data_IF_371134669089
#
_entry.id   IF_371134669089
#
_cell.length_a   1.000
_cell.length_b   1.000
_cell.length_c   1.000
_cell.angle_alpha   90.00
_cell.angle_beta   90.00
_cell.angle_gamma   90.00
#
_symmetry.space_group_name_H-M   'P 1'
#
loop_
_entity.id
_entity.type
_entity.pdbx_description
1 polymer ?
#
# COMPACT_ATOMS: atom_id res chain seq x y z
N UNK A 1 -1.67 -1.77 32.99
CA UNK A 1 -2.77 -2.03 31.72
C UNK A 1 -2.87 -1.29 30.88
N UNK A 2 -2.41 -1.12 29.82
CA UNK A 2 -2.33 -0.25 28.35
C UNK A 2 -3.76 0.17 27.53
N UNK A 3 -3.41 1.21 27.38
CA UNK A 3 -4.75 1.66 26.45
C UNK A 3 -5.11 0.91 25.29
N UNK A 4 -6.24 0.32 25.29
CA UNK A 4 -6.83 -0.05 24.71
C UNK A 4 -6.84 0.11 23.14
N UNK A 5 -6.81 1.48 23.01
CA UNK A 5 -6.09 2.39 21.88
C UNK A 5 -4.68 2.77 21.53
N UNK A 6 -4.00 2.44 22.29
CA UNK A 6 -2.92 1.95 21.83
C UNK A 6 -2.20 0.97 21.25
N UNK A 7 -3.05 -0.74 21.98
CA UNK A 7 -2.53 -1.67 21.77
C UNK A 7 -3.48 -2.00 19.99
N UNK A 8 -4.47 -1.36 19.78
CA UNK A 8 -5.14 -1.27 18.42
C UNK A 8 -4.11 -0.51 16.97
N UNK A 9 -3.95 0.49 17.80
CA UNK A 9 -3.19 1.13 16.76
C UNK A 9 -1.84 -0.08 16.43
N UNK A 10 -1.21 0.06 17.17
CA UNK A 10 0.24 -0.93 17.31
C UNK A 10 0.29 -2.34 16.39
N UNK A 11 -1.24 -3.11 17.23
CA UNK A 11 -1.49 -4.13 16.05
C UNK A 11 -1.45 -4.28 14.23
N UNK A 12 -2.39 -2.60 14.30
CA UNK A 12 -2.51 -2.32 12.80
C UNK A 12 -1.53 -1.50 12.19
N UNK A 13 -0.47 -0.48 13.25
CA UNK A 13 0.90 -0.71 12.26
C UNK A 13 1.66 -1.80 12.45
N UNK A 14 2.07 -2.73 12.94
CA UNK A 14 2.40 -4.35 12.56
C UNK A 14 1.86 -4.95 11.66
N UNK A 15 0.88 -4.74 11.10
CA UNK A 15 0.19 -5.15 9.93
C UNK A 15 0.34 -4.43 8.93
N UNK A 16 0.63 -3.18 8.77
CA UNK A 16 0.94 -2.66 7.92
C UNK A 16 2.52 -2.56 7.26
N UNK A 17 3.42 -3.36 8.37
CA UNK A 17 4.49 -3.10 8.69
C UNK A 17 4.62 -5.01 7.31
N UNK A 18 4.15 -5.79 8.00
CA UNK A 18 3.97 -7.33 7.21
C UNK A 18 3.47 -6.85 5.91
N UNK A 19 2.95 -5.86 5.46
CA UNK A 19 2.89 -5.43 3.81
C UNK A 19 3.80 -5.20 3.05
N UNK A 20 5.22 -4.85 3.96
CA UNK A 20 6.46 -4.70 3.51
C UNK A 20 7.03 -5.93 3.39
N UNK A 21 6.85 -6.68 4.39
CA UNK A 21 8.21 -8.18 4.20
C UNK A 21 7.39 -8.89 2.92
N UNK A 22 5.59 -8.74 2.60
CA UNK A 22 4.94 -9.33 1.77
C UNK A 22 4.89 -8.98 0.16
N UNK A 23 5.28 -7.51 0.20
CA UNK A 23 6.30 -7.52 -0.91
C UNK A 23 7.55 -7.43 -0.90
N UNK A 24 8.11 -7.64 -0.04
CA UNK A 24 9.75 -8.14 -0.57
C UNK A 24 9.56 -9.86 -0.76
N UNK A 25 8.60 -10.49 -0.44
CA UNK A 25 8.21 -11.99 -0.71
C UNK A 25 7.84 -12.68 -2.21
N UNK A 26 7.19 -11.28 -2.76
CA UNK A 26 6.51 -11.39 -3.44
C UNK A 26 7.40 -10.75 -5.29
N UNK A 27 8.78 -10.38 -4.73
CA UNK A 27 9.43 -10.17 -5.43
C UNK A 27 10.87 -10.92 -5.78
N UNK A 28 10.79 -12.28 -4.61
CA UNK A 28 11.11 -13.66 -5.07
C UNK A 28 10.38 -14.27 -6.34
N UNK A 29 9.35 -13.55 -6.82
CA UNK A 29 8.62 -14.30 -7.98
C UNK A 29 9.55 -13.92 -9.34
N UNK A 30 9.88 -15.17 -10.27
CA UNK A 30 10.71 -15.20 -12.21
C UNK A 30 10.26 -14.31 -12.59
N UNK A 31 10.86 -13.30 -13.04
CA UNK A 31 10.06 -12.50 -14.20
C UNK A 31 9.02 -13.01 -15.42
N UNK A 32 9.46 -14.73 -15.39
CA UNK A 32 8.49 -14.95 -16.24
C UNK A 32 6.96 -15.05 -16.17
N UNK A 33 6.53 -14.70 -14.70
CA UNK A 33 5.83 -14.69 -14.53
C UNK A 33 4.82 -12.97 -14.08
N UNK A 34 5.16 -12.54 -15.00
CA UNK A 34 5.20 -10.85 -14.86
C UNK A 34 3.83 -10.88 -14.88
N UNK A 35 2.90 -10.90 -15.86
CA UNK A 35 1.06 -10.78 -15.85
C UNK A 35 0.78 -11.50 -14.35
N UNK A 36 0.74 -12.76 -14.20
CA UNK A 36 0.11 -13.02 -12.49
C UNK A 36 0.61 -12.19 -11.62
N UNK A 37 1.63 -11.41 -11.70
CA UNK A 37 2.48 -10.69 -9.95
C UNK A 37 1.24 -9.88 -9.87
N UNK A 38 0.59 -8.75 -10.92
CA UNK A 38 -0.08 -8.28 -10.04
C UNK A 38 -1.06 -8.34 -9.46
N UNK A 39 -2.19 -9.79 -10.06
CA UNK A 39 -2.85 -10.41 -9.44
C UNK A 39 -2.45 -10.80 -8.22
N UNK A 40 -1.17 -11.37 -7.96
CA UNK A 40 -1.07 -11.94 -6.21
C UNK A 40 -0.58 -11.05 -5.70
N UNK A 41 -0.09 -9.76 -5.98
CA UNK A 41 0.06 -8.62 -5.49
C UNK A 41 -1.59 -8.28 -4.55
N UNK A 42 -2.40 -7.87 -5.80
CA UNK A 42 -3.80 -7.82 -5.15
C UNK A 42 -4.41 -8.69 -4.59
N UNK A 43 -4.39 -10.15 -4.66
CA UNK A 43 -4.62 -10.85 -3.54
C UNK A 43 -4.36 -11.05 -1.87
N UNK A 44 -2.46 -10.68 -2.12
CA UNK A 44 -2.13 -10.84 -0.95
C UNK A 44 -2.35 -9.19 0.18
N UNK A 45 -2.43 -8.24 -0.65
CA UNK A 45 -2.93 -7.43 -0.24
C UNK A 45 -4.19 -7.37 0.40
N UNK A 46 -5.28 -7.51 -0.29
CA UNK A 46 -6.82 -8.16 -0.20
C UNK A 46 -6.42 -8.79 1.13
N UNK A 47 -6.11 -9.63 1.14
CA UNK A 47 -6.00 -10.41 2.25
C UNK A 47 -5.46 -10.52 3.86
N UNK A 48 -4.47 -8.83 3.97
CA UNK A 48 -3.92 -7.95 4.59
C UNK A 48 -5.05 -7.13 4.98
N UNK A 49 -5.61 -6.24 4.15
CA UNK A 49 -6.70 -5.67 4.21
C UNK A 49 -7.76 -5.97 4.99
N UNK A 50 -8.20 -7.39 4.94
CA UNK A 50 -9.10 -8.21 5.65
C UNK A 50 -8.38 -8.55 6.59
N UNK A 51 -7.48 -8.75 7.39
CA UNK A 51 -6.82 -9.44 8.44
C UNK A 51 -7.18 -8.00 9.25
N UNK A 52 -6.23 -6.80 8.56
CA UNK A 52 -6.64 -5.06 9.22
C UNK A 52 -8.12 -5.29 10.05
N UNK A 53 -9.19 -5.30 9.10
CA UNK A 53 -10.50 -4.73 9.40
C UNK A 53 -10.88 -6.22 10.30
N UNK A 54 -10.38 -7.25 10.35
CA UNK A 54 -10.79 -8.14 11.09
C UNK A 54 -10.31 -8.31 12.82
N UNK A 55 -9.64 -7.04 13.12
CA UNK A 55 -9.19 -7.08 14.34
C UNK A 55 -9.27 -5.40 14.59
N UNK A 56 -10.50 -4.68 14.19
CA UNK A 56 -10.83 -3.19 14.28
C UNK A 56 -10.90 -2.69 15.88
N UNK A 57 -10.27 -1.72 16.31
CA UNK A 57 -10.78 -1.03 17.46
C UNK A 57 -11.96 -0.15 17.32
N UNK A 58 -13.11 -1.00 18.07
CA UNK A 58 -14.39 -0.38 18.21
C UNK A 58 -14.90 0.77 18.77
N UNK A 59 -14.79 1.95 18.57
CA UNK A 59 -15.13 3.20 19.67
C UNK A 59 -16.63 3.55 19.98
N UNK A 60 -17.72 2.59 19.00
CA UNK A 60 -18.97 2.60 19.34
C UNK A 60 -19.79 1.26 18.74
N UNK A 61 -20.84 1.29 19.41
CA UNK A 61 -21.91 -0.34 18.40
C UNK A 61 -21.61 0.02 17.04
N UNK A 62 -21.12 -0.82 16.46
CA UNK A 62 -21.62 -0.70 14.79
C UNK A 62 -20.32 0.50 13.61
N UNK A 63 -19.22 1.52 14.77
CA UNK A 63 -18.21 2.00 14.06
C UNK A 63 -16.80 1.58 14.36
N UNK A 64 -15.94 1.11 13.59
CA UNK A 64 -14.60 0.08 13.22
C UNK A 64 -13.56 1.14 12.91
N UNK A 65 -12.70 1.38 13.62
CA UNK A 65 -11.48 2.38 13.44
C UNK A 65 -10.48 1.74 12.92
N UNK A 66 -9.41 1.41 11.65
CA UNK A 66 -8.67 0.77 11.46
C UNK A 66 -7.88 1.52 10.27
N UNK A 67 -7.01 0.87 9.90
CA UNK A 67 -5.79 1.36 9.59
C UNK A 67 -6.34 1.49 7.33
N UNK A 68 -7.40 0.81 7.27
CA UNK A 68 -7.63 0.42 5.40
C UNK A 68 -7.42 1.74 4.39
N UNK A 69 -7.66 2.72 5.15
CA UNK A 69 -7.25 3.27 4.60
C UNK A 69 -5.82 4.08 3.70
N UNK A 70 -5.55 3.69 4.67
CA UNK A 70 -3.84 3.86 4.71
C UNK A 70 -3.29 3.38 3.28
N UNK A 71 -3.28 1.63 3.91
CA UNK A 71 -3.52 0.40 3.10
C UNK A 71 -3.71 0.62 1.42
N UNK A 72 -5.23 1.10 1.98
CA UNK A 72 -5.58 1.72 0.25
C UNK A 72 -5.24 2.48 -0.45
N UNK A 73 -4.78 3.24 0.04
CA UNK A 73 -4.66 4.71 -0.85
C UNK A 73 -2.77 4.70 -1.32
N UNK A 74 -1.92 3.99 -0.45
CA UNK A 74 -0.17 3.68 -0.49
C UNK A 74 -0.56 2.49 -1.66
N UNK A 75 -1.63 1.34 -1.67
CA UNK A 75 -1.58 0.28 -2.66
C UNK A 75 -1.77 0.87 -4.09
N UNK A 76 -2.91 1.80 -3.79
CA UNK A 76 -3.05 2.90 -5.20
C UNK A 76 -1.90 3.58 -6.23
N UNK A 77 -1.12 4.13 -4.88
CA UNK A 77 -0.16 4.80 -4.99
C UNK A 77 1.06 4.09 -5.89
N UNK A 78 1.43 2.83 -5.37
CA UNK A 78 2.69 1.63 -5.74
C UNK A 78 2.43 1.12 -6.43
N UNK A 79 1.29 0.02 -5.96
CA UNK A 79 1.10 -0.78 -7.14
C UNK A 79 -0.19 -0.88 -8.01
N UNK A 80 -0.72 0.17 -8.50
CA UNK A 80 -1.77 0.78 -9.70
C UNK A 80 -2.69 0.11 -9.22
N UNK A 81 -3.74 0.38 -10.27
CA UNK A 81 -5.14 0.15 -10.69
C UNK A 81 -5.36 -1.54 -10.49
N UNK A 82 -4.86 -2.40 -10.86
CA UNK A 82 -5.14 -4.00 -10.64
C UNK A 82 -4.96 -4.32 -9.52
N UNK A 83 -4.30 -4.32 -8.70
CA UNK A 83 -3.88 -4.57 -7.22
C UNK A 83 -4.82 -3.68 -6.37
N UNK A 84 -5.22 -2.58 -6.48
CA UNK A 84 -5.80 -1.51 -6.04
C UNK A 84 -7.23 -2.16 -6.00
N UNK A 85 -7.84 -2.85 -7.26
CA UNK A 85 -9.45 -3.66 -7.28
C UNK A 85 -9.86 -4.04 -6.83
N UNK A 86 -8.95 -5.59 -6.84
CA UNK A 86 -8.83 -7.09 -6.29
C UNK A 86 -9.22 -6.36 -4.70
N UNK A 87 -8.39 -5.38 -4.14
CA UNK A 87 -8.57 -4.42 -2.48
C UNK A 87 -9.50 -4.37 -2.09
N UNK A 88 -10.16 -3.01 -2.93
CA UNK A 88 -11.12 -2.31 -2.91
C UNK A 88 -12.65 -3.58 -2.65
N UNK A 89 -12.78 -4.04 -3.85
CA UNK A 89 -13.60 -5.43 -3.99
C UNK A 89 -13.57 -6.24 -2.64
N UNK A 90 -12.65 -6.95 -2.08
CA UNK A 90 -12.51 -7.41 -0.81
C UNK A 90 -12.63 -6.69 0.57
N UNK A 91 -12.18 -5.91 0.65
CA UNK A 91 -12.59 -4.71 1.62
C UNK A 91 -13.54 -4.03 1.57
N UNK A 92 -14.55 -3.95 0.61
CA UNK A 92 -15.79 -3.70 0.54
C UNK A 92 -16.93 -4.88 1.13
N UNK A 93 -16.61 -5.89 0.57
CA UNK A 93 -17.09 -7.21 0.57
C UNK A 93 -16.97 -7.44 2.34
N UNK A 94 -16.17 -7.42 2.46
CA UNK A 94 -15.60 -7.41 4.02
C UNK A 94 -16.56 -6.65 4.95
N UNK A 95 -16.72 -5.23 4.56
CA UNK A 95 -17.46 -4.29 4.82
C UNK A 95 -18.77 -4.40 4.83
N UNK A 96 -19.48 -5.32 4.28
CA UNK A 96 -21.22 -5.25 3.87
C UNK A 96 -21.15 -6.39 4.80
N UNK A 97 -20.31 -7.28 4.72
CA UNK A 97 -20.64 -8.76 5.83
C UNK A 97 -20.56 -7.97 7.45
N UNK A 98 -19.58 -7.05 7.73
CA UNK A 98 -19.10 -6.82 8.99
C UNK A 98 -20.77 -5.99 9.31
N UNK A 99 -21.71 -5.29 8.35
CA UNK A 99 -22.84 -4.72 8.56
C UNK A 99 -22.45 -3.45 9.44
N UNK A 100 -23.81 -3.15 10.10
CA UNK A 100 -23.77 -1.70 11.20
C UNK A 100 -23.55 -0.88 10.32
N UNK A 101 -24.05 0.65 11.14
CA UNK A 101 -24.19 1.91 10.77
C UNK A 101 -22.94 2.55 10.19
N UNK A 102 -22.36 2.14 10.36
CA UNK A 102 -20.88 2.06 9.23
C UNK A 102 -20.50 1.76 8.67
N UNK A 103 -21.02 1.12 7.60
CA UNK A 103 -21.00 0.51 6.58
C UNK A 103 -21.23 0.95 5.40
N UNK A 104 -22.24 2.10 5.19
CA UNK A 104 -21.83 3.36 4.19
C UNK A 104 -20.96 4.11 3.71
N UNK A 105 -20.33 4.96 5.07
CA UNK A 105 -19.50 5.53 5.56
C UNK A 105 -17.86 4.96 5.51
N UNK A 106 -18.04 3.32 5.73
CA UNK A 106 -16.96 2.64 5.36
C UNK A 106 -16.79 2.47 3.85
N UNK A 107 -17.88 1.87 3.61
CA UNK A 107 -17.39 1.77 1.44
C UNK A 107 -17.43 3.26 1.33
N UNK A 108 -17.36 4.17 1.68
CA UNK A 108 -17.43 5.50 0.94
C UNK A 108 -16.13 5.69 1.20
N UNK A 109 -15.31 5.78 2.00
CA UNK A 109 -13.86 5.92 2.72
C UNK A 109 -12.98 4.85 1.49
N UNK A 110 -13.47 3.58 1.45
CA UNK A 110 -12.72 2.67 0.62
C UNK A 110 -12.14 3.12 -0.58
N UNK A 111 -13.56 3.63 -1.38
CA UNK A 111 -13.74 3.90 -2.93
C UNK A 111 -13.19 5.01 -2.75
N UNK A 112 -13.03 6.28 -1.61
CA UNK A 112 -12.33 7.68 -2.08
C UNK A 112 -11.02 7.31 -1.79
N UNK A 113 -10.65 6.59 -0.72
CA UNK A 113 -8.64 6.34 -0.96
C UNK A 113 -8.13 5.80 -2.11
N UNK A 114 -8.98 4.87 -2.59
CA UNK A 114 -8.47 4.19 -3.73
C UNK A 114 -8.75 5.28 -4.59
N UNK A 115 -9.34 6.42 -5.10
CA UNK A 115 -9.40 7.03 -5.88
C UNK A 115 -8.72 7.95 -5.97
N UNK A 116 -8.34 8.61 -5.16
CA UNK A 116 -7.60 9.66 -4.35
C UNK A 116 -6.21 8.84 -4.65
N UNK A 117 -5.55 7.84 -4.30
CA UNK A 117 -4.62 6.91 -4.46
C UNK A 117 -4.09 7.30 -5.79
N UNK A 118 -4.77 6.45 -7.05
CA UNK A 118 -4.58 6.44 -8.44
C UNK A 118 -4.91 8.09 -9.18
N UNK A 119 -5.68 8.75 -8.78
CA UNK A 119 -5.24 9.74 -9.26
C UNK A 119 -4.30 10.96 -8.92
N UNK A 120 -3.61 10.43 -7.44
CA UNK A 120 -2.36 11.06 -7.03
C UNK A 120 -1.15 10.28 -7.64
N UNK A 121 -1.35 9.26 -8.39
CA UNK A 121 -0.37 8.56 -8.98
C UNK A 121 -0.30 8.56 -10.47
N UNK A 122 -1.34 9.11 -11.35
CA UNK A 122 -1.01 9.78 -12.42
C UNK A 122 -1.09 11.22 -12.41
N UNK A 123 -1.47 11.50 -11.71
CA UNK A 123 -1.38 13.10 -11.92
C UNK A 123 -0.40 14.05 -10.94
N UNK A 124 -0.44 13.66 -9.98
CA UNK A 124 0.58 14.43 -8.82
C UNK A 124 2.29 13.90 -8.89
N UNK A 125 2.32 12.70 -8.30
CA UNK A 125 3.44 11.85 -7.74
C UNK A 125 4.86 11.87 -9.21
N UNK A 126 4.29 11.80 -10.45
CA UNK A 126 5.28 11.69 -11.54
C UNK A 126 5.78 13.41 -11.12
N UNK A 127 5.33 14.85 -11.01
CA UNK A 127 5.53 16.06 -11.08
C UNK A 127 6.47 16.24 -9.29
N UNK A 128 6.47 15.48 -8.71
CA UNK A 128 7.00 15.54 -7.15
C UNK A 128 8.21 14.38 -7.08
N UNK A 129 9.03 14.14 -7.95
CA UNK A 129 9.80 12.45 -7.80
C UNK A 129 10.94 12.76 -7.17
N UNK A 130 11.13 14.14 -6.57
CA UNK A 130 12.24 14.73 -5.98
C UNK A 130 11.86 14.29 -4.27
N UNK A 131 10.33 14.69 -4.19
CA UNK A 131 9.72 14.85 -2.96
C UNK A 131 8.70 14.35 -2.49
N UNK A 132 9.36 12.90 -2.62
CA UNK A 132 8.37 11.69 -2.71
C UNK A 132 7.23 11.76 -1.12
N UNK A 133 8.24 11.90 -0.14
CA UNK A 133 7.55 12.17 1.34
C UNK A 133 6.94 13.32 1.40
N UNK A 134 6.93 13.88 0.88
CA UNK A 134 5.94 15.37 1.01
C UNK A 134 4.85 15.11 0.15
N UNK A 135 4.99 14.94 -1.21
CA UNK A 135 3.75 14.34 -1.87
C UNK A 135 2.96 13.54 -1.26
N UNK A 136 3.21 12.38 -0.62
CA UNK A 136 2.58 11.25 -0.03
C UNK A 136 1.97 11.72 1.07
N UNK A 137 2.40 12.90 2.08
CA UNK A 137 1.91 13.03 3.40
C UNK A 137 0.86 14.51 2.90
N UNK A 138 0.88 15.21 1.96
CA UNK A 138 -0.52 15.46 1.50
C UNK A 138 -1.52 15.11 0.62
N UNK A 139 -1.22 13.72 0.10
CA UNK A 139 -1.75 12.92 -0.44
C UNK A 139 -2.69 12.25 0.92
N UNK A 140 -1.69 11.53 2.26
CA UNK A 140 -2.47 10.95 3.24
C UNK A 140 -3.28 12.04 3.73
N UNK A 141 -3.14 13.50 3.90
CA UNK A 141 -4.17 14.35 4.58
C UNK A 141 -5.31 14.44 3.93
N UNK A 142 -5.12 14.79 2.76
CA UNK A 142 -6.09 15.20 2.38
C UNK A 142 -7.13 13.35 2.13
N UNK A 143 -6.47 12.27 2.01
CA UNK A 143 -7.62 11.27 1.93
C UNK A 143 -8.15 11.38 3.39
N UNK A 144 -7.23 11.69 4.49
CA UNK A 144 -8.15 11.33 5.58
C UNK A 144 -8.98 12.74 5.93
N UNK A 145 -9.24 13.49 5.58
CA UNK A 145 -9.84 15.21 5.60
C UNK A 145 -11.05 14.33 4.79
N UNK A 146 -10.82 13.75 3.59
CA UNK A 146 -12.29 13.13 3.23
C UNK A 146 -12.89 12.17 3.57
N UNK A 147 -12.01 10.88 4.25
CA UNK A 147 -12.42 10.01 5.55
C UNK A 147 -13.25 10.32 6.23
N UNK A 148 -12.87 11.66 7.28
CA UNK A 148 -13.46 12.49 8.15
C UNK A 148 -15.01 13.17 7.97
N UNK A 149 -14.85 13.38 6.39
CA UNK A 149 -16.15 14.10 5.90
C UNK A 149 -17.16 13.03 5.22
N UNK A 150 -16.38 11.41 5.09
CA UNK A 150 -17.78 10.50 4.82
C UNK A 150 -18.11 9.60 6.35
N UNK A 151 -17.83 10.80 7.23
CA UNK A 151 -18.06 10.16 8.65
C UNK A 151 -19.49 10.81 8.72
N UNK A 152 -19.76 12.00 8.35
CA UNK A 152 -21.02 12.84 7.97
C UNK A 152 -22.49 12.13 7.47
N UNK A 153 -22.19 10.79 7.09
CA UNK A 153 -23.18 10.30 6.58
C UNK A 153 -23.45 9.39 7.33
N UNK A 154 -22.96 9.31 8.97
CA UNK A 154 -23.60 8.71 10.32
C UNK A 154 -24.40 10.05 10.58
N UNK A 155 -26.03 9.40 10.99
CA UNK A 155 -26.38 10.43 11.33
C UNK A 155 -26.52 11.05 13.08
N UNK A 156 -26.67 12.29 12.53
CA UNK A 156 -26.65 13.10 13.78
C UNK A 156 -27.31 12.51 15.23
N UNK A 157 -27.07 12.51 16.24
CA UNK A 157 -25.50 13.38 16.64
C UNK A 157 -24.37 12.67 16.88
N UNK A 158 -24.33 11.43 16.27
CA UNK A 158 -23.31 10.35 16.55
C UNK A 158 -22.06 10.47 15.13
N UNK A 159 -22.10 11.30 14.46
CA UNK A 159 -21.01 11.65 13.68
C UNK A 159 -20.33 12.93 13.90
N UNK A 160 -20.88 13.72 14.92
CA UNK A 160 -20.57 14.81 15.34
C UNK A 160 -19.41 13.94 16.16
N UNK A 161 -20.09 13.20 17.38
CA UNK A 161 -19.30 12.88 18.29
C UNK A 161 -18.12 12.08 18.03
N UNK A 162 -18.14 11.08 17.25
CA UNK A 162 -17.34 10.40 16.32
C UNK A 162 -15.86 11.07 15.74
N UNK A 163 -16.21 11.80 14.98
CA UNK A 163 -15.35 12.93 14.19
C UNK A 163 -14.59 13.24 15.35
N UNK A 164 -14.82 13.94 16.56
CA UNK A 164 -14.17 14.66 17.49
C UNK A 164 -13.80 13.83 18.33
N UNK A 165 -13.74 12.71 18.50
CA UNK A 165 -12.82 11.50 19.16
C UNK A 165 -11.55 10.84 18.08
N UNK A 166 -11.87 10.93 16.74
CA UNK A 166 -10.59 10.25 15.74
C UNK A 166 -9.75 11.60 15.24
N UNK A 167 -10.77 12.54 15.45
CA UNK A 167 -10.16 14.35 14.13
C UNK A 167 -8.87 13.71 14.23
N UNK A 168 -8.20 13.81 15.73
CA UNK A 168 -7.03 14.23 16.73
C UNK A 168 -5.90 13.20 16.34
N UNK A 169 -5.95 11.79 16.94
CA UNK A 169 -5.83 10.94 16.59
C UNK A 169 -4.98 10.46 14.46
N UNK A 170 -5.94 10.73 13.94
CA UNK A 170 -6.48 10.13 12.25
C UNK A 170 -5.26 11.63 12.02
N UNK A 171 -5.49 12.86 11.92
CA UNK A 171 -4.56 13.92 11.45
C UNK A 171 -2.92 13.76 11.84
N UNK A 172 -2.44 13.17 12.76
CA UNK A 172 -1.59 13.05 13.75
C UNK A 172 -0.58 11.97 13.04
N UNK A 173 -1.22 10.92 13.46
CA UNK A 173 -0.78 9.22 13.28
C UNK A 173 -0.62 9.00 11.94
N UNK A 174 -1.98 9.08 10.78
CA UNK A 174 -1.99 8.40 10.03
C UNK A 174 -1.36 9.07 8.40
N UNK A 175 -1.43 10.41 8.41
CA UNK A 175 -0.33 10.66 7.92
C UNK A 175 1.56 10.44 7.63
N UNK A 176 1.93 10.11 9.03
CA UNK A 176 2.86 10.00 9.30
C UNK A 176 2.99 8.30 8.87
N UNK A 177 2.35 7.34 9.29
CA UNK A 177 2.55 6.27 9.02
C UNK A 177 2.05 5.44 7.45
N UNK A 178 1.66 6.89 6.95
CA UNK A 178 1.57 6.24 5.07
C UNK A 178 3.16 7.16 4.80
N UNK A 179 3.61 8.05 5.05
CA UNK A 179 4.79 8.27 5.00
C UNK A 179 5.97 7.83 5.10
N UNK A 180 6.00 6.71 6.59
CA UNK A 180 6.62 5.71 6.43
C UNK A 180 6.56 4.38 5.99
N UNK A 181 5.52 3.84 5.42
CA UNK A 181 4.92 2.74 4.86
C UNK A 181 5.35 3.03 3.46
N UNK A 182 5.43 4.25 2.60
CA UNK A 182 5.11 4.97 1.31
C UNK A 182 7.26 4.65 1.23
N UNK A 183 7.72 5.18 2.16
CA UNK A 183 9.10 5.14 1.94
C UNK A 183 10.00 3.75 2.42
N UNK A 184 9.43 3.02 3.35
CA UNK A 184 9.75 1.31 3.52
C UNK A 184 9.44 0.63 1.37
N UNK A 185 8.45 0.85 1.30
CA UNK A 185 8.19 0.03 -0.08
C UNK A 185 8.99 0.95 -1.09
N UNK A 186 9.20 2.26 -1.24
CA UNK A 186 9.82 2.66 -2.22
C UNK A 186 11.13 2.42 -2.63
N UNK A 187 11.52 2.23 -0.63
CA UNK A 187 13.33 1.69 -0.82
C UNK A 187 13.47 -0.02 -1.29
N UNK A 188 12.75 -0.10 -1.04
CA UNK A 188 12.48 -1.70 -1.43
C UNK A 188 12.36 -2.19 -2.91
N UNK A 189 11.78 -1.05 -3.88
CA UNK A 189 11.48 -0.94 -4.73
C UNK A 189 12.91 -0.22 -6.00
N UNK A 190 13.67 0.64 -5.20
CA UNK A 190 14.61 0.60 -5.59
C UNK A 190 15.49 -0.24 -5.29
N UNK A 191 16.05 -0.74 -4.52
CA UNK A 191 17.24 -2.06 -3.89
C UNK A 191 16.79 -3.04 -5.05
N UNK A 192 15.49 -3.39 -5.92
CA UNK A 192 15.19 -4.22 -6.24
C UNK A 192 15.86 -3.79 -7.70
N UNK A 193 15.58 -2.63 -7.97
CA UNK A 193 15.59 -2.33 -9.54
C UNK A 193 17.02 -1.98 -9.82
N UNK A 194 17.90 -1.36 -8.61
CA UNK A 194 19.48 -1.38 -8.48
C UNK A 194 19.69 -2.96 -8.64
N UNK A 195 19.54 -4.15 -7.67
CA UNK A 195 20.04 -5.73 -7.94
C UNK A 195 19.38 -6.31 -9.47
N UNK A 196 18.53 -5.84 -9.83
CA UNK A 196 18.13 -6.51 -11.22
C UNK A 196 19.34 -6.10 -12.71
N UNK A 197 19.92 -4.80 -12.27
CA UNK A 197 20.25 -3.94 -13.42
C UNK A 197 21.92 -4.53 -12.79
N UNK A 198 22.18 -5.02 -11.35
CA UNK A 198 23.63 -5.59 -11.80
C UNK A 198 23.62 -6.64 -11.80
N UNK A 199 22.51 -7.75 -12.02
CA UNK A 199 22.41 -9.03 -12.34
C UNK A 199 22.52 -9.08 -14.00
N UNK A 200 21.98 -8.26 -14.36
CA UNK A 200 21.94 -7.70 -16.27
C UNK A 200 22.88 -7.35 -16.34
N UNK A 201 24.06 -6.47 -15.72
CA UNK A 201 25.38 -5.94 -16.12
C UNK A 201 26.27 -7.14 -15.81
N UNK A 202 26.29 -8.33 -15.10
CA UNK A 202 26.99 -9.23 -14.93
C UNK A 202 27.14 -9.94 -15.63
N UNK A 203 25.38 -10.87 -16.19
CA UNK A 203 25.10 -11.54 -17.11
C UNK A 203 25.99 -11.29 -18.94
N UNK A 204 25.85 -9.89 -19.14
CA UNK A 204 26.55 -9.10 -20.22
C UNK A 204 27.66 -9.18 -20.67
N UNK A 205 28.70 -8.96 -18.99
CA UNK A 205 29.93 -9.28 -19.01
C UNK A 205 30.21 -10.72 -19.38
N UNK A 206 29.21 -11.60 -18.51
CA UNK A 206 30.05 -13.03 -18.79
C UNK A 206 29.80 -13.46 -20.09
N UNK A 207 28.76 -12.87 -20.62
CA UNK A 207 28.27 -13.38 -22.26
C UNK A 207 29.84 -12.80 -23.32
N UNK A 208 29.76 -12.02 -23.06
CA UNK A 208 30.83 -10.89 -23.60
C UNK A 208 32.72 -11.33 -23.70
N UNK A 209 32.71 -12.04 -22.36
CA UNK A 209 34.08 -13.17 -21.92
C UNK A 209 33.97 -14.29 -22.97
N UNK A 210 32.45 -15.12 -22.48
CA UNK A 210 32.69 -16.35 -23.37
C UNK A 210 32.82 -15.80 -24.87
N UNK A 211 32.09 -15.01 -25.55
CA UNK A 211 32.34 -14.89 -26.87
C UNK A 211 33.43 -14.48 -27.40
N UNK A 212 34.44 -13.50 -26.45
CA UNK A 212 35.77 -13.24 -26.70
C UNK A 212 37.00 -14.57 -26.11
N UNK A 213 36.59 -15.31 -25.36
CA UNK A 213 37.01 -16.48 -25.18
C UNK A 213 37.19 -17.36 -26.63
N UNK A 214 35.44 -17.74 -27.29
CA UNK A 214 35.46 -18.52 -28.29
C UNK A 214 36.51 -17.83 -29.31
N UNK A 215 36.42 -16.48 -29.62
CA UNK A 215 36.72 -15.74 -30.64
C UNK A 215 38.31 -16.13 -30.62
N UNK A 216 39.33 -15.79 -29.71
CA UNK A 216 40.74 -16.25 -29.70
C UNK A 216 41.26 -17.99 -29.85
N UNK A 217 40.23 -18.66 -29.48
CA UNK A 217 40.22 -20.13 -29.76
C UNK A 217 40.04 -20.38 -31.11
N UNK A 218 39.63 -19.66 -31.69
CA UNK A 218 39.34 -19.58 -33.72
C UNK A 218 40.48 -18.80 -34.08
N UNK A 219 40.63 -17.95 -33.52
CA UNK A 219 42.44 -17.53 -34.27
C UNK A 219 43.46 -18.04 -33.80
N UNK A 220 43.76 -18.85 -33.21
CA UNK A 220 44.58 -19.85 -32.41
C UNK A 220 44.60 -21.18 -33.67
N UNK A 221 43.69 -21.41 -34.13
CA UNK A 221 43.57 -22.74 -34.72
C UNK A 221 44.03 -22.63 -36.25
N UNK A 222 44.30 -20.99 -36.60
CA UNK A 222 44.01 -20.64 -38.02
C UNK A 222 45.54 -19.94 -38.07
N UNK A 223 46.21 -19.75 -37.25
CA UNK A 223 47.57 -19.63 -36.81
C UNK A 223 49.18 -20.44 -37.47
#
# INVERSE_FOLDING_TARGET
MSDPVIDALFNNAALLLVLSVVFEVLNFIPPKYHRVKPILNGILIALICVAIMSMPYTLHTGVVFDTRSILISITALIFGTFPTLITVLAASAMRIIMGGTGSLPGIAVILTSAAIGLAWRKWVFPKWKKLRWLSTYLMSVIVHVIMLACMLLIPYPESINIIKAIVLPVMLIYPVASVVLSILLFRQQELRDANERLKNSEEKHRRLFETMAQGVVYQSADG
#
